data_IF_548626431384
#
_entry.id   IF_548626431384
#
_cell.length_a   1.000
_cell.length_b   1.000
_cell.length_c   1.000
_cell.angle_alpha   90.00
_cell.angle_beta   90.00
_cell.angle_gamma   90.00
#
_symmetry.space_group_name_H-M   'P 1'
#
loop_
_entity.id
_entity.type
_entity.pdbx_description
1 polymer ?
#
# COMPACT_ATOMS: atom_id res chain seq x y z
N UNK A 1 11.43 4.47 -10.18
CA UNK A 1 11.53 2.70 -10.15
C UNK A 1 9.74 2.31 -9.83
N UNK A 2 9.99 1.44 -9.60
CA UNK A 2 9.03 0.20 -9.60
C UNK A 2 7.90 1.02 -8.23
N UNK A 3 9.41 1.27 -7.06
CA UNK A 3 8.42 1.84 -5.78
C UNK A 3 8.56 2.95 -6.18
N UNK A 4 8.62 4.20 -6.73
CA UNK A 4 8.14 5.24 -6.95
C UNK A 4 6.71 5.33 -8.11
N UNK A 5 7.03 4.47 -8.70
CA UNK A 5 5.27 4.28 -9.42
C UNK A 5 4.32 3.96 -8.66
N UNK A 6 4.29 2.70 -7.29
CA UNK A 6 3.62 2.26 -6.35
C UNK A 6 3.43 3.10 -5.72
N UNK A 7 4.32 4.37 -5.18
CA UNK A 7 3.97 5.98 -4.47
C UNK A 7 2.80 6.15 -5.23
N UNK A 8 3.35 6.70 -6.86
CA UNK A 8 1.98 7.58 -7.33
C UNK A 8 0.86 6.47 -7.89
N UNK A 9 0.83 5.74 -7.69
CA UNK A 9 -0.56 4.41 -7.99
C UNK A 9 -1.12 5.02 -6.54
N UNK A 10 -0.82 4.81 -5.34
CA UNK A 10 -1.28 5.03 -3.95
C UNK A 10 -2.23 6.24 -4.13
N UNK A 11 -1.36 7.33 -4.24
CA UNK A 11 -1.63 8.56 -4.11
C UNK A 11 -2.89 8.98 -5.27
N UNK A 12 -2.73 8.38 -6.60
CA UNK A 12 -3.83 8.73 -7.64
C UNK A 12 -4.89 8.17 -7.33
N UNK A 13 -4.94 6.76 -6.52
CA UNK A 13 -5.78 5.80 -5.58
C UNK A 13 -7.17 6.73 -4.82
N UNK A 14 -5.80 7.27 -3.88
CA UNK A 14 -6.16 7.77 -2.50
C UNK A 14 -6.47 9.21 -2.17
N UNK A 15 -5.39 10.10 -2.86
CA UNK A 15 -5.49 11.49 -2.83
C UNK A 15 -4.51 12.16 -1.98
N UNK A 16 -3.52 11.03 -1.67
CA UNK A 16 -2.49 11.61 -0.57
C UNK A 16 -1.53 10.65 -0.73
N UNK A 17 0.12 11.00 -0.14
CA UNK A 17 1.04 10.18 -0.02
C UNK A 17 1.29 8.89 0.46
N UNK A 18 1.80 7.83 0.55
CA UNK A 18 1.60 6.65 1.12
C UNK A 18 2.28 7.17 2.70
N UNK A 19 3.26 8.02 2.52
CA UNK A 19 4.05 8.36 4.08
C UNK A 19 3.73 9.74 3.66
N UNK A 20 3.65 10.26 5.04
CA UNK A 20 3.86 11.81 5.51
C UNK A 20 4.97 12.07 6.34
N UNK A 21 5.35 13.24 6.02
CA UNK A 21 6.28 13.89 7.38
C UNK A 21 7.08 15.02 6.32
N UNK A 22 8.63 15.54 6.96
CA UNK A 22 9.30 16.36 6.06
C UNK A 22 10.56 15.86 6.06
N UNK A 23 11.70 16.41 5.10
CA UNK A 23 13.09 15.36 5.72
C UNK A 23 13.61 14.20 6.19
N UNK A 24 13.94 14.42 6.95
CA UNK A 24 14.36 12.78 8.11
C UNK A 24 13.03 12.19 8.38
N UNK A 25 12.32 12.61 8.92
CA UNK A 25 11.07 12.40 9.56
C UNK A 25 10.39 11.41 8.44
N UNK A 26 10.15 11.80 6.90
CA UNK A 26 9.63 11.55 5.42
C UNK A 26 10.60 9.71 5.24
N UNK A 27 11.94 10.26 5.29
CA UNK A 27 13.00 9.40 4.99
C UNK A 27 12.81 8.08 5.79
N UNK A 28 12.75 8.37 7.25
CA UNK A 28 12.54 7.07 8.22
C UNK A 28 11.19 6.40 8.09
N UNK A 29 10.36 7.11 8.44
CA UNK A 29 8.80 6.57 7.82
C UNK A 29 8.86 5.31 6.54
N UNK A 30 9.22 6.05 5.36
CA UNK A 30 9.49 5.44 4.40
C UNK A 30 10.27 4.06 4.42
N UNK A 31 11.40 4.18 5.36
CA UNK A 31 12.20 3.12 5.64
C UNK A 31 11.67 2.30 6.81
N UNK A 32 10.88 2.52 7.94
CA UNK A 32 10.62 1.95 8.72
C UNK A 32 9.37 1.25 8.90
N UNK A 33 8.03 2.30 7.99
CA UNK A 33 6.69 1.90 8.23
C UNK A 33 6.61 1.14 7.70
N UNK A 34 5.18 0.12 7.72
CA UNK A 34 4.61 -0.80 6.54
C UNK A 34 4.29 0.44 5.32
N UNK A 35 4.06 -0.30 4.85
CA UNK A 35 3.44 0.01 3.30
C UNK A 35 2.26 -0.18 3.67
N UNK A 36 1.17 1.50 3.52
CA UNK A 36 -0.47 1.61 4.02
C UNK A 36 -0.89 0.60 2.57
N UNK A 37 -2.41 -0.07 2.96
CA UNK A 37 -2.84 -0.32 2.08
C UNK A 37 -4.01 0.58 1.47
N UNK A 38 -4.04 1.34 0.31
CA UNK A 38 -5.23 2.26 -0.33
C UNK A 38 -6.58 2.03 0.61
N UNK A 39 -6.92 0.75 0.68
CA UNK A 39 -8.16 0.22 1.49
C UNK A 39 -8.66 0.91 2.68
N UNK A 40 -7.47 1.41 3.46
CA UNK A 40 -6.96 2.05 4.68
C UNK A 40 -7.65 3.29 4.72
N UNK A 41 -7.92 3.97 3.69
CA UNK A 41 -8.21 5.49 3.26
C UNK A 41 -9.30 5.45 2.28
N UNK A 42 -9.64 4.60 1.84
CA UNK A 42 -11.42 4.53 0.78
C UNK A 42 -11.55 2.87 0.77
N UNK A 43 -12.61 2.41 1.38
CA UNK A 43 -12.48 0.83 1.97
C UNK A 43 -13.25 0.63 0.64
N UNK A 44 -14.15 1.44 -0.24
CA UNK A 44 -14.53 1.15 -1.60
C UNK A 44 -13.27 0.16 -2.72
N UNK A 45 -12.24 0.72 -2.03
CA UNK A 45 -11.21 -0.10 -3.25
C UNK A 45 -10.96 -1.14 -3.09
N UNK A 46 -10.38 -2.10 -4.07
CA UNK A 46 -10.80 -3.71 -4.38
C UNK A 46 -9.21 -3.77 -3.48
N UNK A 47 -9.44 -4.86 -2.68
CA UNK A 47 -8.09 -5.86 -2.03
C UNK A 47 -7.29 -6.60 -2.81
N UNK A 48 -7.52 -6.32 -4.45
CA UNK A 48 -6.74 -6.51 -5.19
C UNK A 48 -5.25 -5.56 -5.59
N UNK A 49 -6.24 -4.25 -5.56
CA UNK A 49 -5.21 -3.00 -5.47
C UNK A 49 -4.12 -2.68 -4.27
N UNK A 50 -4.63 -2.93 -3.25
CA UNK A 50 -3.88 -3.13 -2.05
C UNK A 50 -2.73 -3.93 -2.38
N UNK A 51 -2.86 -5.17 -2.28
CA UNK A 51 -1.59 -5.99 -2.72
C UNK A 51 -0.63 -5.84 -3.88
N UNK A 52 -1.06 -5.28 -5.18
CA UNK A 52 -0.28 -4.59 -6.21
C UNK A 52 0.73 -3.09 -5.68
N UNK A 53 -0.30 -2.32 -4.56
CA UNK A 53 0.47 -0.85 -4.42
C UNK A 53 1.29 -1.59 -3.39
N UNK A 54 0.94 -2.61 -2.48
CA UNK A 54 1.96 -2.89 -1.28
C UNK A 54 3.43 -3.44 -1.58
N UNK A 55 2.96 -4.54 -2.66
CA UNK A 55 3.93 -5.34 -3.65
C UNK A 55 4.89 -3.97 -3.78
N UNK A 56 4.60 -3.25 -4.72
CA UNK A 56 5.38 -2.10 -5.31
C UNK A 56 6.40 -1.03 -3.95
N UNK A 57 5.58 -1.09 -2.83
CA UNK A 57 5.60 -0.62 -1.44
C UNK A 57 7.09 -1.33 -0.57
N UNK A 58 7.48 -2.60 -1.20
CA UNK A 58 7.68 -3.44 -0.36
C UNK A 58 9.39 -2.95 0.24
N UNK A 59 9.68 -2.81 1.07
CA UNK A 59 11.10 -2.24 1.79
C UNK A 59 12.15 -2.89 0.85
N UNK A 60 12.39 -4.24 0.95
CA UNK A 60 13.10 -5.58 0.38
C UNK A 60 12.95 -5.02 -1.04
N UNK A 61 14.05 -5.00 -2.33
CA UNK A 61 13.56 -4.80 -3.53
C UNK A 61 13.09 -5.57 -4.30
N UNK A 62 13.57 -7.18 -3.75
CA UNK A 62 13.57 -8.47 -4.53
C UNK A 62 11.86 -8.69 -4.19
N UNK A 63 10.58 -8.03 -3.45
CA UNK A 63 10.19 -8.51 -2.89
C UNK A 63 8.75 -7.64 -3.69
N UNK A 64 9.52 -6.79 -4.62
CA UNK A 64 8.70 -5.56 -5.41
C UNK A 64 8.52 -6.64 -6.89
N UNK A 65 8.28 -5.78 -7.53
CA UNK A 65 7.88 -6.07 -9.13
C UNK A 65 9.33 -6.12 -9.53
N UNK A 66 9.84 -6.93 -10.67
CA UNK A 66 11.13 -6.96 -11.20
C UNK A 66 11.17 -6.26 -12.50
N UNK A 67 9.92 -5.79 -12.88
CA UNK A 67 10.03 -4.48 -13.58
C UNK A 67 8.60 -3.58 -13.96
N UNK A 68 8.91 -2.81 -14.34
CA UNK A 68 7.68 -1.61 -14.62
C UNK A 68 6.62 -2.50 -15.57
N UNK A 69 7.25 -3.27 -15.95
CA UNK A 69 6.48 -3.66 -17.34
C UNK A 69 5.46 -4.95 -16.70
N UNK A 70 6.40 -5.38 -15.61
CA UNK A 70 5.67 -6.75 -15.12
C UNK A 70 4.33 -5.96 -13.56
N UNK A 71 4.77 -4.91 -13.12
CA UNK A 71 3.68 -3.95 -12.83
C UNK A 71 2.66 -3.85 -13.52
N UNK A 72 2.59 -3.17 -15.03
CA UNK A 72 1.72 -2.60 -16.20
C UNK A 72 0.95 -4.08 -16.32
N UNK A 73 2.02 -5.38 -16.73
CA UNK A 73 0.97 -6.65 -17.14
C UNK A 73 0.04 -7.03 -15.56
N UNK A 74 0.18 -6.83 -14.51
CA UNK A 74 -0.41 -6.87 -13.26
C UNK A 74 -2.02 -5.98 -13.17
N UNK A 75 -1.75 -4.93 -13.36
CA UNK A 75 -2.36 -3.77 -13.69
C UNK A 75 -3.58 -3.90 -15.01
N UNK A 76 -3.37 -4.91 -16.19
CA UNK A 76 -4.47 -5.15 -17.27
C UNK A 76 -4.61 -6.15 -17.18
N UNK A 77 -4.54 -6.90 -16.07
CA UNK A 77 -4.94 -8.29 -15.53
C UNK A 77 -6.10 -8.00 -14.32
N UNK A 78 -5.70 -6.88 -13.81
CA UNK A 78 -7.12 -6.47 -12.80
C UNK A 78 -8.12 -6.19 -13.33
N UNK A 79 -7.88 -4.77 -14.88
CA UNK A 79 -8.56 -3.99 -15.78
C UNK A 79 -9.21 -5.25 -16.78
N UNK A 80 -9.01 -6.48 -16.70
CA UNK A 80 -9.59 -7.61 -17.15
C UNK A 80 -10.21 -8.59 -16.62
N UNK A 81 -10.38 -8.04 -15.00
CA UNK A 81 -11.20 -8.38 -14.60
C UNK A 81 -10.50 -9.98 -14.21
N UNK A 82 -9.25 -10.57 -14.21
CA UNK A 82 -8.36 -11.20 -13.66
C UNK A 82 -7.89 -11.47 -12.12
N UNK A 83 -7.47 -12.17 -11.44
CA UNK A 83 -6.81 -11.96 -10.60
C UNK A 83 -5.03 -11.60 -10.44
N UNK A 84 -4.67 -10.90 -10.28
CA UNK A 84 -3.23 -10.35 -9.84
C UNK A 84 -2.34 -11.72 -9.31
N UNK A 85 -1.32 -11.08 -10.13
CA UNK A 85 -0.25 -12.07 -9.00
C UNK A 85 0.68 -11.58 -7.92
N UNK A 86 0.53 -10.15 -7.35
CA UNK A 86 0.99 -9.64 -6.67
C UNK A 86 -0.39 -10.35 -5.08
N UNK A 87 0.41 -11.12 -4.30
CA UNK A 87 -0.40 -11.53 -2.97
C UNK A 87 -0.99 -10.47 -2.10
N UNK A 88 -1.83 -10.56 -1.58
CA UNK A 88 -2.25 -10.01 -0.36
C UNK A 88 -1.69 -9.30 0.67
N UNK A 89 -1.55 -8.55 1.07
CA UNK A 89 -0.86 -8.10 2.34
C UNK A 89 -1.04 -8.76 3.56
N UNK A 90 0.29 -9.33 4.14
CA UNK A 90 0.04 -10.10 5.34
C UNK A 90 -0.90 -9.20 6.17
N UNK A 91 -1.54 -10.58 7.31
CA UNK A 91 -2.75 -9.84 7.99
C UNK A 91 -1.99 -8.74 9.32
N UNK A 92 -0.91 -8.80 9.45
CA UNK A 92 0.60 -7.85 10.36
C UNK A 92 0.58 -6.60 9.63
N UNK A 93 0.23 -6.30 8.38
CA UNK A 93 0.73 -5.16 7.41
C UNK A 93 -0.80 -4.67 7.24
N UNK A 94 -1.64 -5.54 7.49
CA UNK A 94 -3.34 -4.57 7.54
C UNK A 94 -3.52 -3.87 8.54
N UNK A 95 -3.23 -4.83 9.43
CA UNK A 95 -3.56 -4.64 11.30
C UNK A 95 -2.84 -3.18 11.57
N UNK A 96 -1.43 -2.46 10.79
CA UNK A 96 -0.97 -1.30 11.19
C UNK A 96 -0.87 -0.75 10.50
N UNK A 97 -1.94 -0.36 9.29
CA UNK A 97 -2.51 0.99 8.77
C UNK A 97 -4.07 1.35 9.32
N UNK A 98 -5.01 0.44 10.23
CA UNK A 98 -5.93 0.84 10.69
C UNK A 98 -5.43 1.51 12.22
N UNK A 99 -4.67 1.53 12.33
CA UNK A 99 -4.05 1.73 14.02
C UNK A 99 -3.38 3.22 13.28
N UNK A 100 -3.40 3.69 12.44
CA UNK A 100 -3.33 5.00 11.80
C UNK A 100 -4.66 5.87 11.67
N UNK A 101 -5.60 5.31 10.64
CA UNK A 101 -7.02 5.87 10.85
C UNK A 101 -7.45 6.35 11.53
N UNK A 102 -7.17 5.43 12.73
CA UNK A 102 -8.70 5.40 13.73
C UNK A 102 -7.15 5.17 15.22
N UNK A 103 -6.53 6.34 15.49
CA UNK A 103 -5.79 6.86 16.59
C UNK A 103 -6.93 6.46 17.74
N UNK A 104 -8.42 7.17 17.97
CA UNK A 104 -8.98 7.45 18.84
C UNK A 104 -10.00 6.50 19.30
N UNK A 105 -10.51 5.52 18.48
CA UNK A 105 -11.61 4.53 18.47
C UNK A 105 -11.43 3.34 19.46
N UNK A 106 -10.29 2.87 19.18
CA UNK A 106 -10.21 1.45 20.08
C UNK A 106 -9.98 1.76 21.11
N UNK A 107 -10.07 2.79 22.19
CA UNK A 107 -9.97 2.68 23.44
C UNK A 107 -11.49 3.03 24.16
N UNK A 108 -12.30 2.67 23.20
CA UNK A 108 -14.09 2.59 24.54
C UNK A 108 -14.44 1.55 23.78
N UNK A 109 -13.95 0.37 22.90
CA UNK A 109 -14.73 -0.86 22.82
C UNK A 109 -14.50 -1.97 24.13
N UNK A 110 -13.69 -1.78 24.70
CA UNK A 110 -13.19 -2.37 26.19
C UNK A 110 -13.66 -2.02 27.58
N UNK A 111 -14.54 -0.93 27.53
CA UNK A 111 -14.90 -0.61 28.56
C UNK A 111 -16.63 -1.37 29.08
#
# INVERSE_FOLDING_TARGET
DVYALGATLFATLTGEPPFRGEGFELFLAMFREPAPCPSELDPDLPAALDAVVTTCLAKVPEERYPSADALADDLERWLAGEAVVAQPPSLWQRARGVARAHPLELGLALG
#
